data_IF_392514462204
#
_entry.id   IF_392514462204
#
_cell.length_a   1.000
_cell.length_b   1.000
_cell.length_c   1.000
_cell.angle_alpha   90.00
_cell.angle_beta   90.00
_cell.angle_gamma   90.00
#
_symmetry.space_group_name_H-M   'P 1'
#
loop_
_entity.id
_entity.type
_entity.pdbx_description
1 polymer ?
#
# COMPACT_ATOMS: atom_id res chain seq x y z
N UNK A 1 -0.40 -24.04 -3.86
CA UNK A 1 -0.95 -23.98 -5.40
C UNK A 1 -1.46 -22.39 -4.65
N UNK A 2 -1.15 -21.44 -5.89
CA UNK A 2 -1.67 -19.87 -5.34
C UNK A 2 -2.89 -19.34 -5.93
N UNK A 3 -3.93 -18.98 -5.66
CA UNK A 3 -4.84 -18.48 -6.36
C UNK A 3 -6.01 -17.32 -6.73
N UNK A 4 -5.15 -16.66 -5.65
CA UNK A 4 -5.51 -15.09 -5.54
C UNK A 4 -3.67 -14.29 -5.62
N UNK A 5 -3.77 -12.98 -5.62
CA UNK A 5 -2.53 -12.50 -5.31
C UNK A 5 -3.17 -10.84 -4.55
N UNK A 6 -2.74 -10.79 -3.96
CA UNK A 6 -3.01 -9.39 -3.07
C UNK A 6 -1.72 -8.24 -3.11
N UNK A 7 -1.96 -7.20 -3.67
CA UNK A 7 -1.40 -6.16 -4.28
C UNK A 7 -1.03 -5.26 -2.58
N UNK A 8 0.20 -4.58 -2.39
CA UNK A 8 -0.27 -3.24 -1.66
C UNK A 8 -0.32 -1.91 -2.79
N UNK A 9 -0.64 -1.16 -2.14
CA UNK A 9 -0.50 0.36 -3.37
C UNK A 9 0.79 1.21 -3.73
N UNK A 10 1.12 1.64 -2.47
CA UNK A 10 2.01 3.20 -2.23
C UNK A 10 3.39 2.17 -2.43
N UNK A 11 4.60 2.43 -3.01
CA UNK A 11 5.60 2.03 -3.24
C UNK A 11 5.65 0.54 -3.81
N UNK A 12 4.57 -0.13 -4.45
CA UNK A 12 4.32 -1.38 -5.10
C UNK A 12 3.75 -1.39 -6.33
N UNK A 13 2.52 -0.71 -6.73
CA UNK A 13 1.86 -0.67 -7.39
C UNK A 13 2.05 0.44 -8.85
N UNK A 14 2.42 1.80 -7.47
CA UNK A 14 2.21 3.17 -7.44
C UNK A 14 3.52 3.93 -7.23
N UNK A 15 4.00 5.21 -7.37
CA UNK A 15 4.95 5.78 -6.91
C UNK A 15 4.26 7.26 -6.84
N UNK A 16 3.79 7.09 -5.41
CA UNK A 16 2.74 8.24 -4.84
C UNK A 16 3.41 9.31 -3.94
N UNK A 17 5.23 8.97 -3.95
CA UNK A 17 5.61 10.28 -2.69
C UNK A 17 5.42 11.64 -3.00
N UNK A 18 5.36 12.30 -4.27
CA UNK A 18 5.29 13.47 -4.62
C UNK A 18 3.71 13.71 -4.18
N UNK A 19 2.74 12.86 -4.18
CA UNK A 19 1.89 13.95 -3.87
C UNK A 19 1.47 13.61 -2.65
N UNK A 20 1.66 12.48 -1.85
CA UNK A 20 1.79 12.29 -0.29
C UNK A 20 2.41 13.39 -0.07
N UNK A 21 3.99 13.63 -0.47
CA UNK A 21 4.37 15.35 -0.14
C UNK A 21 3.78 16.24 0.07
N UNK A 22 3.28 16.81 -1.06
CA UNK A 22 2.75 17.48 -1.40
C UNK A 22 1.50 17.36 -0.48
N UNK A 23 0.04 16.58 -0.20
CA UNK A 23 -0.57 16.63 1.17
C UNK A 23 -0.11 16.48 2.19
N UNK A 24 0.89 16.36 2.63
CA UNK A 24 1.46 16.33 3.83
C UNK A 24 1.81 17.46 4.01
N UNK A 25 2.24 18.26 3.06
CA UNK A 25 2.74 19.85 3.27
C UNK A 25 2.08 20.83 3.62
N UNK A 26 0.48 20.58 2.81
CA UNK A 26 -0.40 21.23 2.62
C UNK A 26 -0.97 21.24 4.27
N UNK A 27 -0.93 20.30 4.01
CA UNK A 27 -1.53 19.66 6.01
C UNK A 27 -0.96 20.43 7.12
N UNK A 28 0.04 20.47 6.93
CA UNK A 28 1.31 21.30 7.63
C UNK A 28 1.02 22.54 7.80
N UNK A 29 1.75 22.93 7.11
CA UNK A 29 1.57 25.12 6.82
C UNK A 29 0.50 25.53 6.81
N UNK A 30 -1.09 24.69 6.59
CA UNK A 30 -2.44 25.27 7.16
C UNK A 30 -2.51 25.19 8.82
N UNK A 31 -1.65 24.76 9.02
CA UNK A 31 -1.80 24.78 10.80
C UNK A 31 -0.64 24.90 11.13
N UNK A 32 0.53 25.74 10.79
CA UNK A 32 1.39 26.35 11.18
C UNK A 32 2.06 25.42 11.64
N UNK A 33 2.60 24.09 10.90
CA UNK A 33 3.78 23.47 11.45
C UNK A 33 4.48 23.33 10.05
N UNK A 34 6.01 23.68 10.08
CA UNK A 34 6.87 23.88 8.92
C UNK A 34 6.71 22.48 8.04
N UNK A 35 6.84 23.18 6.78
CA UNK A 35 6.84 21.92 5.33
C UNK A 35 8.11 21.06 5.46
N UNK A 36 8.39 19.95 5.50
CA UNK A 36 9.01 19.20 5.18
C UNK A 36 10.22 18.53 3.38
N UNK A 37 10.63 18.16 3.68
CA UNK A 37 11.05 17.94 2.35
C UNK A 37 10.87 16.15 2.15
N UNK A 38 10.69 16.41 0.88
CA UNK A 38 10.29 14.83 0.02
C UNK A 38 10.60 13.42 0.83
N UNK A 39 12.02 13.88 1.00
CA UNK A 39 12.37 12.34 2.13
C UNK A 39 11.96 12.38 3.01
N UNK A 40 12.45 13.69 3.65
CA UNK A 40 11.95 13.30 5.16
C UNK A 40 10.13 12.57 5.10
N UNK A 41 9.13 13.08 4.43
CA UNK A 41 8.22 12.60 4.31
C UNK A 41 7.72 11.16 4.00
N UNK A 42 9.08 10.65 2.60
CA UNK A 42 8.53 9.17 2.10
C UNK A 42 9.14 8.22 3.36
N UNK A 43 10.30 8.82 3.93
CA UNK A 43 10.80 7.77 5.62
C UNK A 43 9.38 7.67 6.12
N UNK A 44 8.20 8.30 6.20
CA UNK A 44 6.98 7.93 7.30
C UNK A 44 5.93 7.43 6.66
N UNK A 45 6.18 7.28 5.38
CA UNK A 45 4.82 5.95 4.29
C UNK A 45 4.97 5.22 5.14
N UNK A 46 3.50 4.15 5.02
CA UNK A 46 3.34 2.66 5.15
C UNK A 46 2.71 2.51 6.28
N UNK A 47 2.37 3.27 7.68
CA UNK A 47 1.67 2.97 8.54
C UNK A 47 0.59 3.84 8.56
N UNK A 48 0.05 4.29 7.26
CA UNK A 48 -0.92 5.38 7.09
C UNK A 48 -0.78 6.66 7.40
N UNK A 49 -1.95 7.54 7.12
CA UNK A 49 -1.87 8.71 7.47
C UNK A 49 -1.43 9.58 8.68
N UNK A 50 -2.43 8.81 9.62
CA UNK A 50 -2.50 9.47 10.98
C UNK A 50 -0.89 9.58 11.44
N UNK A 51 -0.24 8.16 11.46
CA UNK A 51 1.06 8.23 11.75
C UNK A 51 2.10 8.99 11.02
N UNK A 52 1.60 8.90 9.81
CA UNK A 52 2.78 10.01 8.96
C UNK A 52 2.77 11.19 9.81
N UNK A 53 1.40 11.65 9.29
CA UNK A 53 1.29 12.97 9.96
C UNK A 53 1.49 13.37 11.01
N UNK A 54 1.58 12.39 12.46
CA UNK A 54 1.96 12.50 13.90
C UNK A 54 3.17 12.64 13.85
N UNK A 55 3.95 12.19 13.07
CA UNK A 55 5.61 11.98 12.86
C UNK A 55 6.11 13.37 12.40
N UNK A 56 5.39 13.65 10.84
CA UNK A 56 5.80 14.81 10.44
C UNK A 56 5.28 16.31 11.01
N UNK A 57 4.73 16.43 11.96
CA UNK A 57 4.11 17.47 13.05
C UNK A 57 5.07 17.32 14.58
N UNK A 58 5.54 15.92 14.71
CA UNK A 58 6.86 15.57 15.91
C UNK A 58 5.66 15.50 16.69
N UNK A 59 4.36 15.08 17.15
CA UNK A 59 3.04 14.73 17.66
C UNK A 59 2.86 13.60 18.51
N UNK A 60 2.23 13.32 19.35
CA UNK A 60 2.11 11.51 19.74
C UNK A 60 1.11 11.25 18.41
N UNK A 61 0.47 10.00 18.08
CA UNK A 61 -0.39 9.67 17.29
C UNK A 61 -1.80 9.99 18.25
N UNK A 62 -1.72 10.04 19.73
CA UNK A 62 -3.10 10.23 19.88
C UNK A 62 -3.68 12.18 20.16
N UNK A 63 -2.33 12.92 20.12
CA UNK A 63 -2.81 14.26 20.01
C UNK A 63 -4.04 14.59 19.05
N UNK A 64 -4.67 15.49 19.54
CA UNK A 64 -5.83 15.63 18.97
C UNK A 64 -5.55 16.98 17.96
N UNK A 65 -4.88 17.38 17.41
CA UNK A 65 -4.29 18.29 16.32
C UNK A 65 -4.32 16.93 14.98
N UNK A 66 -3.67 16.05 15.64
CA UNK A 66 -3.18 15.08 14.87
C UNK A 66 -4.46 14.35 13.58
N UNK A 67 -5.78 14.87 14.32
CA UNK A 67 -7.07 14.40 13.17
C UNK A 67 -7.52 15.70 12.81
N UNK A 68 -7.24 17.03 12.82
CA UNK A 68 -7.23 18.23 11.91
C UNK A 68 -6.27 18.54 10.89
N UNK A 69 -5.29 17.44 10.80
CA UNK A 69 -3.88 17.56 10.17
C UNK A 69 -4.42 16.38 8.86
N UNK A 70 -5.24 15.34 9.87
CA UNK A 70 -5.43 14.05 8.71
C UNK A 70 -6.68 14.40 8.13
N UNK A 71 -7.63 15.22 8.27
CA UNK A 71 -8.92 15.32 7.55
C UNK A 71 -8.21 16.86 6.30
N UNK A 72 -7.43 17.76 6.60
CA UNK A 72 -6.65 18.77 5.82
C UNK A 72 -5.62 17.64 4.62
N UNK A 73 -5.09 16.70 4.89
CA UNK A 73 -4.32 15.81 4.06
C UNK A 73 -5.02 15.18 3.12
N UNK A 74 -6.48 14.72 3.70
CA UNK A 74 -7.45 13.48 2.37
C UNK A 74 -8.13 14.63 2.12
N UNK A 75 -8.27 15.59 2.72
CA UNK A 75 -9.34 16.76 1.49
C UNK A 75 -8.27 17.16 0.39
N UNK A 76 -6.93 17.88 0.38
CA UNK A 76 -6.15 17.98 -0.36
C UNK A 76 -5.86 16.79 -1.24
N UNK A 77 -5.57 15.32 -0.53
CA UNK A 77 -4.76 14.34 -1.56
C UNK A 77 -5.87 14.10 -2.35
N UNK A 78 -7.46 13.81 -1.99
CA UNK A 78 -8.75 13.60 -2.64
C UNK A 78 -9.08 14.46 -3.85
N UNK A 79 -8.64 15.72 -3.69
CA UNK A 79 -8.83 16.87 -4.90
C UNK A 79 -7.53 16.70 -5.81
N UNK A 80 -6.72 16.03 -5.55
CA UNK A 80 -5.02 16.42 -6.21
C UNK A 80 -4.83 14.60 -5.97
N UNK A 81 -5.50 13.96 -6.54
CA UNK A 81 -4.72 12.13 -6.46
C UNK A 81 -3.75 11.40 -6.81
N UNK A 82 -3.53 12.31 -8.30
CA UNK A 82 -2.43 11.81 -9.02
C UNK A 82 -1.60 12.69 -9.88
N UNK A 83 -1.08 14.38 -9.42
CA UNK A 83 -0.50 15.16 -10.13
C UNK A 83 0.70 14.58 -10.08
N UNK A 84 1.44 14.05 -9.27
CA UNK A 84 2.94 13.53 -9.12
C UNK A 84 3.10 11.74 -9.17
N UNK A 85 1.79 11.12 -9.42
CA UNK A 85 1.96 9.85 -8.96
C UNK A 85 1.49 9.03 -10.36
N UNK A 86 2.61 8.03 -10.49
CA UNK A 86 2.72 7.25 -11.52
C UNK A 86 2.62 5.58 -11.16
N UNK A 87 2.39 4.48 -12.38
CA UNK A 87 2.61 3.26 -12.03
C UNK A 87 4.26 3.09 -11.87
N UNK A 88 5.01 2.23 -10.69
CA UNK A 88 5.51 1.29 -10.79
C UNK A 88 6.07 0.54 -11.72
N UNK A 89 7.54 0.58 -12.17
CA UNK A 89 7.64 -0.93 -13.59
C UNK A 89 7.51 -2.17 -13.57
N UNK A 90 7.02 -2.50 -14.23
CA UNK A 90 5.92 -3.48 -14.38
C UNK A 90 4.30 -3.79 -13.51
N UNK A 91 4.03 -2.82 -13.28
CA UNK A 91 2.60 -2.63 -12.62
C UNK A 91 1.76 -3.02 -13.46
N UNK A 92 1.83 -1.92 -14.41
CA UNK A 92 0.32 -2.31 -15.31
C UNK A 92 0.66 -3.70 -16.46
N UNK A 93 1.70 -4.10 -16.48
CA UNK A 93 2.11 -5.77 -17.36
C UNK A 93 1.59 -7.00 -15.83
N UNK A 94 1.87 -6.87 -14.82
CA UNK A 94 1.43 -7.54 -13.43
C UNK A 94 0.14 -7.82 -13.06
N UNK A 95 -0.78 -6.43 -13.45
CA UNK A 95 -2.07 -6.44 -13.23
C UNK A 95 -2.81 -7.15 -14.48
N UNK A 96 -2.20 -7.02 -15.74
CA UNK A 96 -2.93 -7.31 -17.03
C UNK A 96 -2.57 -8.84 -16.98
N UNK A 97 -1.52 -9.33 -16.06
CA UNK A 97 -1.08 -10.76 -16.62
C UNK A 97 -1.88 -11.99 -16.00
N UNK A 98 -2.62 -11.25 -15.23
CA UNK A 98 -3.74 -12.04 -14.24
C UNK A 98 -5.27 -11.73 -14.08
N UNK A 99 -6.37 -12.58 -14.47
CA UNK A 99 -8.07 -12.26 -14.40
C UNK A 99 -8.03 -11.06 -13.13
N UNK A 100 -8.62 -10.13 -12.91
CA UNK A 100 -9.64 -9.45 -11.79
C UNK A 100 -10.21 -10.03 -10.64
N UNK A 101 -10.62 -10.89 -10.96
CA UNK A 101 -11.62 -11.91 -10.09
C UNK A 101 -10.34 -12.71 -9.23
N UNK A 102 -9.16 -12.59 -9.51
CA UNK A 102 -7.95 -13.80 -8.46
C UNK A 102 -6.83 -12.24 -7.90
N UNK A 103 -7.08 -11.09 -8.38
CA UNK A 103 -6.92 -9.90 -7.87
C UNK A 103 -7.15 -9.10 -6.82
N UNK A 104 -6.41 -8.65 -5.69
CA UNK A 104 -7.36 -7.37 -4.28
C UNK A 104 -6.30 -6.49 -4.18
N UNK A 105 -6.47 -5.88 -3.09
CA UNK A 105 -5.66 -4.58 -2.88
C UNK A 105 -5.70 -4.66 -1.61
N UNK A 106 -4.83 -4.50 -0.49
CA UNK A 106 -4.74 -4.26 0.72
C UNK A 106 -3.50 -3.36 1.04
N UNK A 107 -3.87 -2.27 1.60
CA UNK A 107 -3.22 -0.94 1.37
C UNK A 107 -3.39 -0.23 2.99
N UNK A 108 -2.25 0.56 4.17
CA UNK A 108 -2.79 1.17 4.97
C UNK A 108 -2.66 2.57 4.61
N UNK A 109 -2.81 2.85 3.24
CA UNK A 109 -3.39 4.22 2.43
C UNK A 109 -5.34 4.49 3.27
N UNK A 110 -5.73 5.54 3.35
CA UNK A 110 -7.08 5.65 3.87
C UNK A 110 -8.16 5.14 2.72
N UNK A 111 -8.74 4.52 2.61
CA UNK A 111 -10.21 4.37 1.98
C UNK A 111 -10.20 5.71 0.96
N UNK A 112 -10.17 6.86 1.35
CA UNK A 112 -10.87 7.95 0.75
C UNK A 112 -10.09 8.17 -0.77
N UNK A 113 -8.87 8.48 -0.23
CA UNK A 113 -7.23 8.86 -1.19
C UNK A 113 -7.17 7.37 -1.96
N UNK A 114 -7.39 6.23 -1.84
CA UNK A 114 -6.85 4.74 -2.32
C UNK A 114 -8.11 4.94 -3.34
N UNK A 115 -9.34 5.14 -3.30
CA UNK A 115 -10.50 5.31 -4.31
C UNK A 115 -10.13 6.33 -5.25
N UNK A 116 -9.77 7.79 -5.02
CA UNK A 116 -9.33 8.53 -5.65
C UNK A 116 -8.33 8.16 -6.69
N UNK A 117 -7.12 8.03 -6.08
CA UNK A 117 -5.52 7.44 -6.95
C UNK A 117 -6.06 6.03 -8.21
N UNK A 118 -6.86 5.22 -7.59
CA UNK A 118 -7.44 3.92 -8.06
C UNK A 118 -8.34 4.62 -9.62
N UNK A 119 -9.45 5.63 -9.25
CA UNK A 119 -10.03 6.18 -10.13
C UNK A 119 -9.44 7.23 -11.33
N UNK A 120 -8.04 8.13 -10.59
CA UNK A 120 -7.12 8.30 -11.24
C UNK A 120 -6.60 8.29 -12.50
N UNK A 121 -5.72 6.94 -11.93
CA UNK A 121 -5.23 5.55 -12.66
C UNK A 121 -5.83 4.74 -13.53
N UNK A 122 -7.34 4.84 -13.85
CA UNK A 122 -8.04 3.56 -14.47
C UNK A 122 -8.39 2.50 -13.40
N UNK A 123 -7.73 2.28 -12.63
CA UNK A 123 -7.43 1.04 -11.58
C UNK A 123 -8.84 0.40 -11.18
N UNK A 124 -9.65 0.91 -11.20
CA UNK A 124 -11.42 0.80 -10.62
C UNK A 124 -11.73 0.14 -10.49
N UNK A 125 -11.40 -0.76 -11.25
CA UNK A 125 -11.97 -2.18 -12.18
C UNK A 125 -10.86 -3.42 -12.23
N UNK A 126 -9.59 -2.92 -11.42
CA UNK A 126 -8.43 -4.06 -11.57
C UNK A 126 -8.39 -5.44 -10.24
N UNK A 127 -9.23 -4.97 -9.39
CA UNK A 127 -9.45 -6.04 -8.06
C UNK A 127 -10.50 -6.16 -8.17
N UNK A 128 -11.04 -7.65 -7.35
CA UNK A 128 -12.33 -8.13 -7.23
C UNK A 128 -12.38 -7.42 -5.86
N UNK A 129 -11.65 -6.92 -4.63
CA UNK A 129 -11.65 -6.73 -3.61
C UNK A 129 -10.43 -5.54 -3.17
N UNK A 130 -11.06 -5.17 -2.20
CA UNK A 130 -10.72 -3.86 -1.84
C UNK A 130 -10.29 -3.50 -0.43
N UNK A 131 -9.21 -3.75 0.49
CA UNK A 131 -9.07 -3.57 1.93
C UNK A 131 -7.95 -2.11 1.79
N UNK A 132 -8.45 -1.06 2.45
CA UNK A 132 -8.19 0.02 2.80
C UNK A 132 -8.21 0.56 3.86
N UNK A 133 -7.31 1.41 4.34
CA UNK A 133 -7.16 2.22 5.92
C UNK A 133 -8.52 2.84 5.92
N UNK A 134 -8.71 2.07 7.22
CA UNK A 134 -10.46 2.58 7.79
C UNK A 134 -10.90 1.34 7.92
N UNK A 135 -10.98 0.18 6.71
CA UNK A 135 -12.33 -0.55 6.47
C UNK A 135 -12.05 -1.63 7.64
N UNK A 136 -11.07 -1.45 8.74
CA UNK A 136 -10.75 -2.48 9.75
C UNK A 136 -10.36 -1.60 10.96
N UNK A 137 -10.55 -1.86 12.09
CA UNK A 137 -9.92 -1.75 13.59
C UNK A 137 -8.32 -1.35 13.62
N UNK A 138 -7.85 -2.63 13.05
CA UNK A 138 -6.18 -3.38 12.73
C UNK A 138 -6.15 -2.99 11.08
N UNK A 139 -4.76 -2.64 11.34
CA UNK A 139 -3.97 -2.52 9.85
C UNK A 139 -3.05 -3.39 9.44
N UNK A 140 -2.66 -3.79 8.42
CA UNK A 140 -0.83 -4.47 8.25
C UNK A 140 0.02 -3.50 9.11
N UNK A 141 0.69 -4.33 9.84
CA UNK A 141 1.25 -5.65 9.73
C UNK A 141 0.18 -6.91 10.53
N UNK A 142 -0.96 -6.48 11.17
CA UNK A 142 -2.08 -7.19 11.27
C UNK A 142 -2.64 -7.48 10.18
N UNK A 143 -2.97 -9.53 10.37
CA UNK A 143 -3.73 -10.16 9.40
C UNK A 143 -5.05 -9.75 8.82
N UNK A 144 -5.53 -9.08 9.52
CA UNK A 144 -7.15 -9.17 9.65
C UNK A 144 -7.25 -8.82 8.15
N UNK A 145 -7.27 -7.70 7.42
CA UNK A 145 -7.45 -7.14 6.37
C UNK A 145 -6.75 -8.26 5.44
N UNK A 146 -5.87 -8.84 5.07
CA UNK A 146 -5.74 -9.91 4.06
C UNK A 146 -6.88 -11.35 4.46
N UNK A 147 -6.82 -11.85 5.56
CA UNK A 147 -8.16 -12.37 5.73
C UNK A 147 -9.24 -12.42 5.37
N UNK A 148 -9.66 -11.02 5.49
CA UNK A 148 -10.75 -10.30 4.75
C UNK A 148 -11.10 -10.56 3.31
N UNK A 149 -9.59 -10.15 2.96
CA UNK A 149 -9.75 -10.37 1.34
C UNK A 149 -9.64 -11.79 0.98
N UNK A 150 -9.00 -13.05 1.74
CA UNK A 150 -9.04 -14.61 1.61
C UNK A 150 -10.89 -14.49 1.29
N UNK A 151 -11.69 -14.18 2.27
CA UNK A 151 -13.26 -14.83 2.21
C UNK A 151 -13.27 -14.03 0.96
N UNK A 152 -13.13 -12.90 0.68
CA UNK A 152 -13.88 -12.00 -0.70
C UNK A 152 -13.67 -12.81 -1.93
N UNK A 153 -12.26 -13.45 -1.97
CA UNK A 153 -12.22 -13.99 -2.60
C UNK A 153 -12.51 -15.48 -2.91
N UNK A 154 -12.92 -15.90 -1.99
CA UNK A 154 -13.26 -17.18 -2.07
C UNK A 154 -12.30 -18.15 -2.05
N UNK A 155 -10.88 -17.80 -0.89
CA UNK A 155 -9.81 -18.68 -1.17
C UNK A 155 -8.98 -19.09 0.29
N UNK A 156 -8.71 -20.35 0.54
CA UNK A 156 -7.80 -20.25 1.45
C UNK A 156 -6.44 -19.34 1.57
N UNK A 157 -6.31 -18.39 2.79
CA UNK A 157 -4.91 -17.65 3.32
C UNK A 157 -3.92 -18.32 2.55
N UNK A 158 -3.51 -19.37 2.59
CA UNK A 158 -2.23 -19.79 2.38
C UNK A 158 -2.25 -20.40 0.59
N UNK A 159 -3.23 -19.87 -0.30
CA UNK A 159 -3.76 -19.88 -1.65
C UNK A 159 -3.19 -18.50 -2.07
N UNK A 160 -3.35 -17.62 -0.83
CA UNK A 160 -2.92 -15.86 -1.40
C UNK A 160 -1.47 -15.74 -1.12
N UNK A 161 -1.23 -15.41 -2.55
CA UNK A 161 0.34 -14.66 -2.59
C UNK A 161 0.32 -12.69 -2.37
N UNK A 162 0.71 -12.21 -1.26
CA UNK A 162 0.66 -10.90 -0.67
C UNK A 162 2.34 -10.51 -1.23
N UNK A 163 2.16 -9.51 -1.96
CA UNK A 163 3.12 -8.68 -2.78
C UNK A 163 3.41 -7.32 -2.04
N UNK A 164 4.23 -6.79 -1.77
CA UNK A 164 4.55 -5.30 -1.09
C UNK A 164 6.15 -5.30 -1.33
N UNK A 165 6.23 -3.84 -0.64
CA UNK A 165 7.88 -3.29 -0.57
C UNK A 165 7.94 -3.06 0.91
N UNK A 166 7.17 -3.41 1.48
CA UNK A 166 7.29 -2.94 2.75
C UNK A 166 7.34 -4.51 3.84
N UNK A 167 7.97 -3.93 5.41
CA UNK A 167 7.80 -5.45 6.18
C UNK A 167 6.47 -5.51 6.91
N UNK A 168 5.43 -4.31 6.52
CA UNK A 168 4.27 -4.34 7.16
C UNK A 168 3.66 -5.62 6.39
N UNK A 169 4.31 -5.63 4.92
CA UNK A 169 3.24 -6.76 3.90
C UNK A 169 3.59 -7.87 4.24
N UNK A 170 5.13 -8.33 4.17
CA UNK A 170 5.27 -9.15 4.75
C UNK A 170 5.12 -9.64 5.82
N UNK A 171 4.81 -9.18 7.49
CA UNK A 171 4.39 -9.54 8.46
C UNK A 171 2.88 -10.02 8.39
N UNK A 172 2.28 -9.26 7.78
CA UNK A 172 0.53 -9.27 7.39
C UNK A 172 0.67 -10.46 6.61
N UNK A 173 1.16 -10.86 5.38
CA UNK A 173 1.15 -11.99 5.06
C UNK A 173 1.58 -12.92 5.63
N UNK A 174 2.63 -13.80 6.40
CA UNK A 174 3.15 -14.22 7.44
C UNK A 174 1.97 -14.74 8.36
N UNK A 175 1.30 -13.51 9.18
CA UNK A 175 0.40 -13.92 10.26
C UNK A 175 -0.85 -14.37 9.78
N UNK A 176 -1.04 -14.12 8.46
CA UNK A 176 -2.13 -14.50 7.44
C UNK A 176 -1.99 -16.49 7.38
N UNK A 177 -0.97 -16.63 7.38
CA UNK A 177 -0.45 -17.69 6.31
C UNK A 177 -0.73 -17.38 5.00
N UNK A 178 -0.23 -16.53 4.51
CA UNK A 178 -0.24 -16.22 2.95
C UNK A 178 1.08 -16.36 2.34
N UNK A 179 2.13 -16.67 1.18
CA UNK A 179 2.87 -16.47 0.84
C UNK A 179 3.66 -15.34 0.96
N UNK A 180 4.59 -14.82 0.76
CA UNK A 180 4.75 -13.43 0.99
C UNK A 180 6.02 -12.88 -0.28
N UNK A 181 6.07 -12.12 -0.87
CA UNK A 181 6.77 -11.31 -1.66
C UNK A 181 6.77 -10.11 -1.73
N UNK A 182 8.23 -9.89 -1.51
CA UNK A 182 8.97 -8.50 -1.01
C UNK A 182 9.31 -8.05 -2.86
N UNK A 183 9.14 -7.12 -3.11
CA UNK A 183 9.21 -6.07 -4.22
C UNK A 183 10.45 -5.10 -3.84
N UNK A 184 11.79 -4.95 -4.72
CA UNK A 184 12.81 -4.06 -4.20
C UNK A 184 12.39 -2.10 -5.19
N UNK A 185 13.00 -1.77 -4.60
CA UNK A 185 12.69 0.02 -5.36
C UNK A 185 11.51 0.55 -5.14
N UNK A 186 10.72 -0.21 -4.07
CA UNK A 186 9.82 0.51 -3.66
C UNK A 186 9.69 2.19 -2.73
N UNK A 187 8.94 2.46 -1.97
CA UNK A 187 9.06 3.48 -1.19
C UNK A 187 9.63 3.34 0.39
N UNK A 188 9.96 2.36 0.50
CA UNK A 188 10.04 1.60 2.17
C UNK A 188 11.58 1.44 1.87
N UNK A 189 12.63 1.33 2.47
CA UNK A 189 14.03 1.19 2.77
C UNK A 189 13.95 -0.44 2.35
N UNK A 190 14.42 -0.75 1.46
CA UNK A 190 14.95 -2.41 1.32
C UNK A 190 15.15 -3.42 2.37
N UNK A 191 16.33 -2.20 3.09
CA UNK A 191 16.68 -3.02 4.04
C UNK A 191 15.86 -3.71 5.42
N UNK A 192 15.05 -3.15 5.68
CA UNK A 192 13.60 -3.07 6.42
C UNK A 192 12.92 -4.21 5.90
N UNK A 193 12.48 -4.48 4.48
CA UNK A 193 11.53 -5.26 3.79
C UNK A 193 12.83 -6.63 3.95
N UNK A 194 13.91 -6.65 4.02
CA UNK A 194 14.79 -8.22 3.95
C UNK A 194 15.05 -8.08 5.23
N UNK A 195 15.17 -7.51 6.57
CA UNK A 195 14.40 -8.14 7.68
C UNK A 195 13.41 -8.31 7.93
N UNK A 196 12.58 -8.20 7.47
CA UNK A 196 10.89 -8.83 7.53
C UNK A 196 11.04 -10.24 7.20
N UNK A 197 11.90 -11.13 6.53
CA UNK A 197 12.69 -12.02 5.41
C UNK A 197 11.03 -12.71 4.54
N UNK A 198 10.84 -12.34 3.96
CA UNK A 198 9.77 -12.42 2.68
C UNK A 198 10.06 -13.62 1.74
N UNK A 199 9.49 -14.40 1.81
CA UNK A 199 9.41 -15.90 0.86
C UNK A 199 10.10 -16.14 -0.23
N UNK A 200 10.27 -14.69 -1.35
CA UNK A 200 10.49 -14.09 -2.18
C UNK A 200 10.65 -12.98 -2.41
N UNK A 201 11.59 -12.77 -3.16
CA UNK A 201 12.47 -11.31 -3.51
C UNK A 201 12.24 -10.70 -4.86
N UNK A 202 11.63 -9.92 -5.22
CA UNK A 202 11.47 -9.62 -6.92
C UNK A 202 12.86 -8.63 -7.10
N UNK A 203 13.04 -7.70 -7.72
CA UNK A 203 13.85 -6.95 -8.26
C UNK A 203 12.96 -6.08 -9.19
N UNK A 204 11.43 -6.39 -9.90
CA UNK A 204 10.18 -5.70 -10.34
C UNK A 204 9.69 -6.36 -10.42
N UNK A 205 8.37 -5.93 -10.44
CA UNK A 205 7.05 -6.57 -10.76
C UNK A 205 6.83 -7.09 -12.19
N UNK A 206 7.90 -6.55 -12.93
CA UNK A 206 7.97 -7.76 -14.29
C UNK A 206 8.37 -9.03 -14.41
N UNK A 207 8.65 -10.07 -12.66
CA UNK A 207 9.37 -11.07 -12.73
C UNK A 207 8.13 -11.31 -11.85
N UNK A 208 6.92 -11.15 -11.98
CA UNK A 208 5.58 -11.57 -10.68
C UNK A 208 5.47 -12.76 -11.78
N UNK A 209 5.34 -12.47 -12.88
CA UNK A 209 4.69 -13.65 -13.67
C UNK A 209 5.34 -15.09 -14.17
N UNK A 210 6.34 -14.87 -14.00
CA UNK A 210 7.54 -15.97 -13.88
C UNK A 210 7.46 -16.75 -12.71
N UNK A 211 7.42 -15.83 -11.43
CA UNK A 211 7.56 -16.42 -10.22
C UNK A 211 6.12 -17.43 -9.88
N UNK A 212 4.67 -16.96 -9.88
CA UNK A 212 3.39 -17.69 -10.24
C UNK A 212 3.62 -18.80 -10.94
N UNK A 213 4.29 -18.92 -11.79
CA UNK A 213 4.35 -20.10 -13.32
C UNK A 213 5.17 -20.91 -11.87
N UNK A 214 6.21 -20.38 -11.57
CA UNK A 214 6.97 -21.44 -10.56
C UNK A 214 6.22 -21.79 -9.80
N UNK A 215 5.33 -20.93 -8.67
CA UNK A 215 4.35 -21.64 -8.07
C UNK A 215 3.16 -22.93 -8.16
N UNK A 216 2.99 -22.54 -9.24
CA UNK A 216 2.50 -23.69 -10.03
C UNK A 216 1.03 -23.10 -9.64
N UNK A 217 0.62 -21.80 -10.29
CA UNK A 217 -0.98 -21.57 -10.47
C UNK A 217 -1.08 -20.04 -11.18
N UNK A 218 -2.43 -20.19 -11.22
CA UNK A 218 -3.16 -18.86 -11.76
C UNK A 218 -3.60 -19.83 -13.41
#
# INVERSE_FOLDING_TARGET
MIRAIVFDLDGTLIDSRRDIAASANHALSSHGFPALSLEEISSYVGDGARSLLARAARLEDADSRVERLVEAFLDYYTAHPIDGTTLMPGAREALAGFPPSSLALCTNKPRRTTLAVLAGLELTNAFRAVAAGGDFPEKKPHPRPLLALAEALEVAPRELLMVGDGAQDVLAGRAAGAVTVGVRGGIQGVERLLDARPDHVLDSLHELPGLVRRLGSL
#
